data_IF_923520371640
#
_entry.id   IF_923520371640
#
_cell.length_a   1.000
_cell.length_b   1.000
_cell.length_c   1.000
_cell.angle_alpha   90.00
_cell.angle_beta   90.00
_cell.angle_gamma   90.00
#
_symmetry.space_group_name_H-M   'P 1'
#
loop_
_entity.id
_entity.type
_entity.pdbx_description
1 polymer ?
#
# COMPACT_ATOMS: atom_id res chain seq x y z
N UNK A 1 15.80 -24.58 -27.79
CA UNK A 1 16.09 -23.42 -27.17
C UNK A 1 16.02 -23.12 -25.62
N UNK A 2 14.91 -23.46 -24.57
CA UNK A 2 14.84 -23.15 -23.37
C UNK A 2 15.79 -24.41 -22.81
N UNK A 3 15.75 -26.03 -23.30
CA UNK A 3 16.25 -26.78 -22.58
C UNK A 3 17.93 -26.64 -22.92
N UNK A 4 18.35 -26.10 -23.84
CA UNK A 4 19.72 -25.58 -24.19
C UNK A 4 20.41 -24.36 -22.90
N UNK A 5 19.40 -23.66 -22.96
CA UNK A 5 19.96 -22.58 -21.91
C UNK A 5 19.74 -22.88 -20.71
N UNK A 6 18.98 -23.65 -20.25
CA UNK A 6 19.21 -24.84 -19.02
C UNK A 6 20.44 -25.74 -18.73
N UNK A 7 20.22 -26.34 -19.68
CA UNK A 7 21.51 -27.05 -20.05
C UNK A 7 23.16 -26.74 -19.78
N UNK A 8 22.98 -25.56 -20.35
CA UNK A 8 24.36 -24.38 -20.60
C UNK A 8 24.14 -23.36 -19.03
N UNK A 9 23.45 -23.41 -17.97
CA UNK A 9 23.63 -23.15 -16.64
C UNK A 9 22.65 -21.70 -16.89
N UNK A 10 22.16 -21.04 -17.92
CA UNK A 10 22.11 -19.53 -18.72
C UNK A 10 20.90 -19.25 -18.29
N UNK A 11 20.42 -19.91 -17.76
CA UNK A 11 18.73 -19.51 -17.01
C UNK A 11 19.06 -19.12 -15.64
N UNK A 12 18.92 -18.09 -15.42
CA UNK A 12 19.17 -17.16 -14.07
C UNK A 12 18.19 -17.48 -13.49
N UNK A 13 18.34 -18.34 -11.98
CA UNK A 13 17.69 -18.61 -10.97
C UNK A 13 17.03 -17.56 -10.30
N UNK A 14 15.51 -18.18 -10.60
CA UNK A 14 14.53 -17.18 -9.36
C UNK A 14 14.39 -17.76 -8.15
N UNK A 15 14.00 -16.54 -7.57
CA UNK A 15 13.66 -17.02 -6.20
C UNK A 15 12.06 -17.28 -5.87
N UNK A 16 11.88 -18.62 -5.73
CA UNK A 16 10.52 -19.16 -4.75
C UNK A 16 10.26 -19.02 -3.49
N UNK A 17 8.36 -18.58 -3.33
CA UNK A 17 8.29 -17.78 -2.11
C UNK A 17 7.82 -19.65 -1.57
N UNK A 18 8.28 -20.24 0.09
CA UNK A 18 7.54 -21.10 0.38
C UNK A 18 6.29 -20.91 0.53
N UNK A 19 5.74 -22.56 1.15
CA UNK A 19 4.04 -22.02 1.07
C UNK A 19 3.58 -22.17 1.73
N UNK A 20 4.22 -21.82 2.79
CA UNK A 20 4.21 -21.09 3.90
C UNK A 20 3.46 -19.01 3.32
N UNK A 21 4.45 -18.54 2.98
CA UNK A 21 4.67 -17.68 2.61
C UNK A 21 3.80 -16.91 1.16
N UNK A 22 3.42 -18.14 0.17
CA UNK A 22 2.65 -18.43 -0.19
C UNK A 22 0.54 -18.23 0.57
N UNK A 23 0.55 -18.66 1.44
CA UNK A 23 -0.64 -18.50 2.35
C UNK A 23 -0.48 -16.84 2.90
N UNK A 24 0.76 -16.80 3.33
CA UNK A 24 0.06 -15.20 3.96
C UNK A 24 0.01 -14.46 2.86
N UNK A 25 0.92 -14.35 2.12
CA UNK A 25 0.38 -13.34 0.77
C UNK A 25 -0.82 -13.55 -0.25
N UNK A 26 -1.40 -14.78 0.11
CA UNK A 26 -3.06 -14.98 -0.28
C UNK A 26 -4.31 -14.28 0.81
N UNK A 27 -3.91 -14.69 1.83
CA UNK A 27 -4.65 -13.80 3.08
C UNK A 27 -4.11 -12.60 2.92
N UNK A 28 -3.75 -11.96 2.83
CA UNK A 28 -3.44 -10.38 3.04
C UNK A 28 -3.87 -9.97 1.44
N UNK A 29 -3.44 -10.64 0.67
CA UNK A 29 -3.80 -10.27 -0.95
C UNK A 29 -5.72 -10.37 -1.23
N UNK A 30 -6.48 -11.46 -0.56
CA UNK A 30 -8.14 -11.72 -0.22
C UNK A 30 -8.14 -10.00 0.48
N UNK A 31 -7.52 -10.14 1.95
CA UNK A 31 -8.54 -8.81 2.21
C UNK A 31 -8.33 -7.50 1.34
N UNK A 32 -7.64 -7.58 0.83
CA UNK A 32 -7.58 -6.04 -0.65
C UNK A 32 -8.76 -6.85 -1.57
N UNK A 33 -9.04 -7.73 -2.14
CA UNK A 33 -10.12 -8.12 -2.91
C UNK A 33 -11.42 -7.72 -2.42
N UNK A 34 -11.78 -8.04 -1.01
CA UNK A 34 -13.04 -7.69 -0.80
C UNK A 34 -12.67 -6.26 -0.04
N UNK A 35 -11.91 -5.77 0.11
CA UNK A 35 -12.16 -3.84 -0.18
C UNK A 35 -12.74 -3.23 -1.26
N UNK A 36 -11.73 -4.24 -2.29
CA UNK A 36 -12.29 -3.33 -3.42
C UNK A 36 -13.55 -3.69 -3.80
N UNK A 37 -14.72 -4.64 -3.71
CA UNK A 37 -15.34 -5.08 -4.09
C UNK A 37 -16.35 -4.51 -2.64
N UNK A 38 -15.78 -4.27 -1.74
CA UNK A 38 -16.72 -3.31 -0.93
C UNK A 38 -16.84 -1.89 -1.50
N UNK A 39 -15.96 -1.63 -1.63
CA UNK A 39 -15.49 -0.12 -2.72
C UNK A 39 -16.67 0.05 -3.68
N UNK A 40 -16.49 -0.98 -5.06
CA UNK A 40 -17.19 -0.95 -5.92
C UNK A 40 -18.72 -0.59 -5.23
N UNK A 41 -19.35 -1.14 -4.33
CA UNK A 41 -20.51 -1.34 -3.84
C UNK A 41 -20.98 -0.37 -3.13
N UNK A 42 -20.32 0.38 -2.64
CA UNK A 42 -20.00 1.67 -2.16
C UNK A 42 -20.41 2.85 -3.52
N UNK A 43 -19.45 2.98 -3.80
CA UNK A 43 -19.84 3.80 -5.23
C UNK A 43 -21.05 3.29 -5.97
N UNK A 44 -21.46 2.42 -5.82
CA UNK A 44 -22.71 2.15 -7.49
C UNK A 44 -23.86 2.62 -5.79
N UNK A 45 -23.98 2.74 -4.96
CA UNK A 45 -24.70 2.95 -3.65
C UNK A 45 -24.54 4.79 -4.02
N UNK A 46 -23.57 5.66 -3.81
CA UNK A 46 -23.50 6.82 -4.04
C UNK A 46 -24.09 7.38 -5.66
N UNK A 47 -23.63 6.59 -7.18
CA UNK A 47 -24.29 6.35 -8.06
C UNK A 47 -25.76 7.00 -8.09
N UNK A 48 -26.60 5.62 -7.48
CA UNK A 48 -27.92 5.56 -7.51
C UNK A 48 -28.43 6.78 -6.87
N UNK A 49 -27.90 7.43 -5.59
CA UNK A 49 -28.00 8.80 -5.10
C UNK A 49 -28.24 9.45 -5.84
N UNK A 50 -27.10 9.76 -6.54
CA UNK A 50 -26.42 11.34 -7.38
C UNK A 50 -27.40 11.54 -8.67
N UNK A 51 -27.96 10.32 -9.23
CA UNK A 51 -29.09 9.56 -10.58
C UNK A 51 -30.45 10.48 -10.28
N UNK A 52 -30.85 9.91 -8.57
CA UNK A 52 -32.51 10.52 -8.43
C UNK A 52 -32.00 12.13 -7.42
N UNK A 53 -30.88 12.93 -7.89
CA UNK A 53 -30.97 14.34 -7.22
C UNK A 53 -31.03 14.05 -5.82
N UNK A 54 -30.76 13.10 -5.09
CA UNK A 54 -30.26 12.99 -3.15
C UNK A 54 -29.23 13.15 -2.95
N UNK A 55 -29.00 14.51 -2.23
CA UNK A 55 -28.06 14.84 -1.05
C UNK A 55 -27.24 14.13 -0.50
N UNK A 56 -26.01 13.73 -0.05
CA UNK A 56 -25.68 13.14 0.99
C UNK A 56 -25.43 14.39 1.91
N UNK A 57 -25.93 14.83 3.64
CA UNK A 57 -25.44 15.97 3.88
C UNK A 57 -24.48 14.63 5.39
N UNK A 58 -24.15 13.91 4.98
CA UNK A 58 -23.23 13.45 6.01
C UNK A 58 -21.68 12.98 5.22
N UNK A 59 -20.94 13.02 5.62
CA UNK A 59 -19.30 12.58 5.66
C UNK A 59 -19.66 11.01 5.31
N UNK A 60 -20.12 10.01 5.70
CA UNK A 60 -20.29 8.68 6.32
C UNK A 60 -21.59 8.19 5.75
N UNK A 61 -21.76 8.01 4.79
CA UNK A 61 -22.95 7.16 4.14
C UNK A 61 -23.30 5.81 5.32
N UNK A 62 -22.27 5.45 5.04
CA UNK A 62 -22.94 3.57 5.54
C UNK A 62 -22.22 3.59 7.18
N UNK A 63 -22.04 4.51 7.79
CA UNK A 63 -22.11 5.17 8.93
C UNK A 63 -24.36 4.69 9.70
N UNK A 64 -24.01 4.79 10.71
CA UNK A 64 -25.31 4.87 11.51
C UNK A 64 -26.57 6.05 10.91
N UNK A 65 -25.70 7.23 10.79
CA UNK A 65 -27.03 8.35 10.14
C UNK A 65 -26.92 8.07 8.48
N UNK A 66 -26.41 7.64 8.70
CA UNK A 66 -26.27 7.51 6.74
C UNK A 66 -27.65 5.96 6.31
N UNK A 67 -26.62 5.02 6.97
CA UNK A 67 -27.94 3.88 7.44
C UNK A 67 -29.83 4.27 7.25
N UNK A 68 -29.73 5.31 8.45
CA UNK A 68 -31.02 5.78 8.02
C UNK A 68 -31.62 6.43 7.41
N UNK A 69 -30.92 7.16 6.38
CA UNK A 69 -31.22 7.72 5.59
C UNK A 69 -31.30 6.88 4.00
N UNK A 70 -30.79 5.64 4.23
CA UNK A 70 -30.41 3.98 3.48
C UNK A 70 -32.04 3.95 3.46
N UNK A 71 -32.28 3.89 4.27
CA UNK A 71 -33.81 2.93 4.59
C UNK A 71 -35.19 3.46 4.70
N UNK A 72 -34.80 5.08 4.68
CA UNK A 72 -35.98 6.26 4.24
C UNK A 72 -35.64 6.10 2.65
N UNK A 73 -35.10 5.92 1.85
CA UNK A 73 -35.47 6.15 0.34
C UNK A 73 -36.20 5.63 -0.16
N UNK A 74 -37.21 6.07 -1.11
CA UNK A 74 -38.47 5.94 -2.22
C UNK A 74 -37.73 6.01 -3.64
N UNK A 75 -37.07 5.28 -4.19
CA UNK A 75 -36.89 5.01 -5.06
C UNK A 75 -37.80 4.18 -6.04
N UNK A 76 -38.01 4.35 -7.21
CA UNK A 76 -38.73 3.24 -7.92
C UNK A 76 -37.28 2.04 -8.02
N UNK A 77 -38.37 1.22 -8.38
CA UNK A 77 -38.09 -0.51 -9.03
C UNK A 77 -37.35 -0.14 -10.57
N UNK A 78 -36.19 -0.87 -10.75
CA UNK A 78 -35.66 -1.94 -9.98
C UNK A 78 -34.35 -1.02 -8.88
N UNK A 79 -34.25 0.11 -8.58
CA UNK A 79 -32.94 0.93 -7.85
C UNK A 79 -33.31 0.94 -6.38
N UNK A 80 -34.22 0.89 -6.13
CA UNK A 80 -34.58 0.81 -4.55
C UNK A 80 -34.16 -0.73 -3.88
N UNK A 81 -34.49 -1.90 -4.67
CA UNK A 81 -34.22 -3.00 -4.43
C UNK A 81 -32.12 -3.67 -4.39
N UNK A 82 -32.06 -2.73 -5.62
CA UNK A 82 -30.84 -2.79 -5.88
C UNK A 82 -29.56 -1.93 -4.96
N UNK A 83 -30.43 -0.97 -4.07
CA UNK A 83 -29.31 -0.37 -3.50
C UNK A 83 -29.72 -0.97 -1.83
N UNK A 84 -30.83 -1.55 -1.46
CA UNK A 84 -31.02 -2.83 -0.28
C UNK A 84 -29.82 -3.52 -0.29
N UNK A 85 -29.27 -4.54 -1.36
CA UNK A 85 -28.53 -5.88 -1.69
C UNK A 85 -27.43 -5.30 -2.05
N UNK A 86 -27.08 -4.21 -2.14
CA UNK A 86 -25.86 -3.37 -2.29
C UNK A 86 -25.14 -3.25 -0.36
N UNK A 87 -26.05 -2.25 -0.02
CA UNK A 87 -26.22 -2.47 1.73
C UNK A 87 -26.00 -3.45 1.90
N UNK A 88 -26.75 -5.02 2.03
CA UNK A 88 -26.61 -6.25 2.94
C UNK A 88 -25.24 -6.44 2.24
N UNK A 89 -24.82 -6.72 1.10
CA UNK A 89 -23.75 -6.96 0.82
C UNK A 89 -22.50 -6.31 1.34
N UNK A 90 -22.35 -5.03 1.21
CA UNK A 90 -21.34 -4.30 2.57
C UNK A 90 -21.07 -4.98 3.73
N UNK A 91 -22.73 -5.28 4.04
CA UNK A 91 -22.33 -5.54 5.78
C UNK A 91 -21.60 -6.93 5.34
N UNK A 92 -22.01 -8.22 4.72
CA UNK A 92 -21.43 -9.42 4.55
C UNK A 92 -20.06 -8.96 4.54
N UNK A 93 -19.49 -8.38 3.35
CA UNK A 93 -17.85 -8.13 3.27
C UNK A 93 -17.39 -7.26 4.69
N UNK A 94 -18.02 -6.33 5.33
CA UNK A 94 -17.16 -5.44 6.30
C UNK A 94 -16.93 -6.66 7.27
N UNK A 95 -18.12 -7.74 7.59
CA UNK A 95 -17.98 -8.51 8.60
C UNK A 95 -16.87 -9.69 8.01
N UNK A 96 -16.30 -10.08 7.19
CA UNK A 96 -15.50 -11.11 6.47
C UNK A 96 -14.09 -10.34 6.40
N UNK A 97 -13.96 -8.58 6.06
CA UNK A 97 -12.84 -7.94 6.07
C UNK A 97 -12.22 -8.00 8.04
N UNK A 98 -13.25 -7.54 8.60
CA UNK A 98 -12.77 -7.87 10.31
C UNK A 98 -12.51 -8.95 10.80
N UNK A 99 -12.83 -10.29 9.73
CA UNK A 99 -12.71 -11.55 10.23
C UNK A 99 -10.97 -11.67 10.25
N UNK A 100 -10.72 -11.50 8.77
CA UNK A 100 -9.50 -11.77 8.19
C UNK A 100 -8.19 -10.82 8.81
N UNK A 101 -8.88 -9.10 9.14
CA UNK A 101 -8.15 -8.60 9.88
C UNK A 101 -7.69 -9.08 11.33
N UNK A 102 -8.31 -9.47 12.11
CA UNK A 102 -8.27 -10.16 13.16
C UNK A 102 -7.06 -11.21 13.13
N UNK A 103 -7.61 -11.95 11.97
CA UNK A 103 -6.49 -13.11 12.06
C UNK A 103 -5.03 -12.54 11.47
N UNK A 104 -4.93 -11.60 10.75
CA UNK A 104 -3.55 -10.42 10.35
C UNK A 104 -2.98 -10.07 11.68
N UNK A 105 -3.57 -9.84 12.97
CA UNK A 105 -3.16 -9.17 13.52
C UNK A 105 -2.46 -10.23 14.70
N UNK A 106 -3.83 -10.86 15.00
CA UNK A 106 -3.00 -12.45 16.01
C UNK A 106 -1.96 -13.46 15.04
N UNK A 107 -1.80 -13.05 14.12
CA UNK A 107 -0.97 -14.08 13.41
C UNK A 107 0.83 -13.17 13.06
N UNK A 108 0.65 -11.93 13.00
CA UNK A 108 1.55 -11.07 12.79
C UNK A 108 2.25 -10.28 13.96
N UNK A 109 1.46 -11.00 15.28
CA UNK A 109 2.17 -10.32 16.42
C UNK A 109 3.43 -10.77 17.02
N UNK A 110 3.52 -12.24 16.37
CA UNK A 110 4.87 -13.18 16.66
C UNK A 110 5.79 -13.46 15.54
N UNK A 111 5.22 -12.06 14.29
CA UNK A 111 5.33 -12.18 13.61
C UNK A 111 6.86 -11.37 13.50
N UNK A 112 8.15 -12.14 13.05
CA UNK A 112 9.84 -11.80 12.64
C UNK A 112 9.79 -9.72 12.01
N UNK A 113 9.03 -10.08 11.49
CA UNK A 113 9.00 -8.33 10.73
C UNK A 113 8.44 -7.49 11.21
N UNK A 114 7.03 -8.06 11.50
CA UNK A 114 5.82 -7.23 11.80
C UNK A 114 5.76 -6.19 12.71
N UNK A 115 6.42 -6.22 13.96
CA UNK A 115 6.36 -5.71 15.05
C UNK A 115 7.67 -4.61 14.56
N UNK A 116 8.37 -4.75 14.18
CA UNK A 116 9.24 -3.77 13.62
C UNK A 116 9.13 -2.80 12.65
N UNK A 117 8.48 -3.24 11.40
CA UNK A 117 7.60 -2.70 10.64
C UNK A 117 6.74 -1.55 11.22
N UNK A 118 5.69 -1.82 11.60
CA UNK A 118 4.52 -1.24 12.93
C UNK A 118 5.17 0.20 13.58
N UNK A 119 6.78 0.30 14.15
CA UNK A 119 7.18 1.02 14.55
C UNK A 119 7.68 2.13 13.59
N UNK A 120 7.63 1.55 12.36
CA UNK A 120 7.65 2.92 10.96
C UNK A 120 6.57 3.74 11.01
N UNK A 121 6.77 5.41 10.78
CA UNK A 121 5.50 6.06 10.67
C UNK A 121 4.81 5.30 9.49
N UNK A 122 3.11 5.29 9.68
CA UNK A 122 2.18 4.91 8.73
C UNK A 122 2.18 3.37 8.33
N UNK A 123 2.67 2.65 9.05
CA UNK A 123 2.65 1.09 9.18
C UNK A 123 1.55 0.91 10.35
N UNK A 124 0.56 0.33 10.06
CA UNK A 124 -0.40 -0.73 10.51
C UNK A 124 -0.38 -2.03 10.53
N UNK A 125 -1.20 -2.62 11.29
CA UNK A 125 -1.26 -4.20 10.92
C UNK A 125 -1.25 -4.62 9.82
N UNK A 126 -2.70 -4.15 8.86
CA UNK A 126 -2.58 -4.80 7.75
C UNK A 126 -1.55 -4.49 6.28
N UNK A 127 -0.83 -3.04 6.93
CA UNK A 127 0.44 -2.49 5.66
C UNK A 127 1.29 -3.20 6.35
N UNK A 128 2.14 -3.16 7.56
CA UNK A 128 3.23 -4.15 8.20
C UNK A 128 3.15 -5.64 7.28
N UNK A 129 1.54 -6.64 7.61
CA UNK A 129 1.63 -8.00 7.18
C UNK A 129 1.84 -7.90 5.45
N UNK A 130 1.35 -7.01 4.93
CA UNK A 130 1.53 -6.98 3.12
C UNK A 130 2.82 -6.82 3.39
N UNK A 131 3.35 -5.94 3.62
CA UNK A 131 4.90 -5.25 3.61
C UNK A 131 5.69 -6.71 3.74
N UNK A 132 5.68 -7.20 4.98
CA UNK A 132 6.66 -8.65 5.13
C UNK A 132 6.13 -9.32 4.18
N UNK A 133 4.88 -10.00 3.80
CA UNK A 133 4.54 -11.10 3.17
C UNK A 133 5.05 -11.17 1.75
N UNK A 134 4.88 -9.85 1.48
CA UNK A 134 5.36 -9.50 0.07
C UNK A 134 7.16 -9.35 -0.24
N UNK A 135 7.49 -8.71 0.60
CA UNK A 135 9.13 -9.08 0.89
C UNK A 135 9.87 -10.46 0.77
N UNK A 136 8.84 -11.44 1.83
CA UNK A 136 9.26 -12.32 2.12
C UNK A 136 11.12 -12.29 3.31
N UNK A 137 11.69 -13.43 2.53
CA UNK A 137 13.20 -13.29 3.41
C UNK A 137 14.02 -11.89 2.71
N UNK A 138 14.61 -11.01 3.64
CA UNK A 138 14.89 -9.77 3.35
C UNK A 138 16.49 -9.91 2.65
N UNK A 139 16.87 -10.77 3.06
CA UNK A 139 18.42 -11.28 2.86
C UNK A 139 18.80 -11.54 1.04
N UNK A 140 17.42 -11.78 0.51
CA UNK A 140 17.44 -11.49 -0.84
C UNK A 140 17.56 -10.46 -1.63
N UNK A 141 18.15 -9.49 -0.58
CA UNK A 141 18.26 -8.26 -1.15
C UNK A 141 19.83 -7.65 -0.77
N UNK A 142 20.59 -7.45 -1.75
CA UNK A 142 21.87 -7.15 -1.30
C UNK A 142 21.77 -6.07 -0.57
N UNK A 143 20.95 -4.75 -1.25
CA UNK A 143 20.80 -3.12 -0.81
C UNK A 143 19.70 -2.93 -0.67
N UNK A 144 19.24 -1.76 -0.29
CA UNK A 144 17.79 -1.02 -0.27
C UNK A 144 17.56 -0.41 -1.46
N UNK A 145 18.71 0.14 -2.36
CA UNK A 145 18.65 -0.11 -3.87
C UNK A 145 17.83 -1.32 -4.36
N UNK A 146 18.01 -2.58 -4.22
CA UNK A 146 17.50 -3.75 -4.94
C UNK A 146 16.25 -3.77 -4.39
N UNK A 147 15.61 -3.58 -3.07
CA UNK A 147 14.68 -3.56 -2.30
C UNK A 147 13.48 -2.17 -2.63
N UNK A 148 14.06 -1.22 -3.54
CA UNK A 148 13.45 -0.59 -3.97
C UNK A 148 12.84 -0.63 -5.43
N UNK A 149 14.19 -1.28 -6.28
CA UNK A 149 13.42 -1.82 -7.49
C UNK A 149 12.54 -2.65 -7.70
N UNK A 150 12.96 -3.91 -6.69
CA UNK A 150 11.65 -4.51 -6.46
C UNK A 150 10.40 -4.36 -6.34
N UNK A 151 10.25 -3.43 -5.80
CA UNK A 151 8.81 -2.42 -5.93
C UNK A 151 8.17 -2.21 -6.33
N UNK A 152 8.92 -1.94 -7.74
CA UNK A 152 8.60 -0.76 -8.85
C UNK A 152 8.16 0.75 -8.95
N UNK A 153 8.74 1.04 -7.64
CA UNK A 153 8.66 2.75 -7.26
C UNK A 153 9.86 3.75 -7.97
N UNK A 154 10.81 2.78 -8.74
CA UNK A 154 11.79 3.41 -9.42
C UNK A 154 10.88 3.98 -10.35
N UNK A 155 11.72 5.20 -10.96
CA UNK A 155 11.45 6.08 -12.26
C UNK A 155 11.85 4.68 -13.45
N UNK A 156 11.09 4.59 -14.39
CA UNK A 156 11.17 4.18 -16.10
C UNK A 156 12.29 4.86 -16.61
N UNK A 157 13.67 3.78 -16.99
CA UNK A 157 14.83 4.54 -17.62
C UNK A 157 14.84 4.29 -19.04
N UNK A 158 14.32 4.70 -20.02
CA UNK A 158 14.72 4.66 -21.77
C UNK A 158 16.15 5.58 -22.02
N UNK A 159 17.05 4.24 -22.24
CA UNK A 159 18.27 5.18 -22.21
C UNK A 159 18.42 4.67 -24.11
N UNK A 160 18.94 5.55 -24.93
CA UNK A 160 19.32 5.26 -25.85
C UNK A 160 20.69 6.34 -26.55
N UNK A 161 21.70 5.51 -26.57
CA UNK A 161 22.67 6.53 -26.83
C UNK A 161 23.36 7.59 -25.84
N UNK A 162 23.49 8.88 -26.10
CA UNK A 162 23.80 10.27 -24.89
C UNK A 162 22.52 10.32 -24.21
N UNK A 163 20.78 9.96 -25.03
CA UNK A 163 19.88 10.14 -24.34
C UNK A 163 19.06 9.36 -23.61
N UNK A 164 19.33 10.22 -21.83
CA UNK A 164 18.85 9.29 -20.69
C UNK A 164 17.37 10.22 -20.70
N UNK A 165 15.93 9.27 -20.74
CA UNK A 165 15.00 9.62 -20.72
C UNK A 165 14.12 8.99 -19.38
N UNK A 166 13.78 9.97 -18.19
CA UNK A 166 13.10 9.17 -17.29
C UNK A 166 11.58 9.52 -17.43
N UNK A 167 10.99 8.21 -17.14
CA UNK A 167 9.30 8.43 -17.02
C UNK A 167 8.98 8.38 -15.63
N UNK A 168 7.76 7.98 -15.64
CA UNK A 168 6.62 7.31 -14.97
C UNK A 168 7.53 5.95 -14.34
N UNK A 169 6.83 5.66 -13.33
CA UNK A 169 7.40 4.44 -12.10
C UNK A 169 7.29 3.38 -13.32
N UNK A 170 8.16 2.50 -12.91
CA UNK A 170 8.58 1.47 -13.66
C UNK A 170 6.96 0.55 -13.85
N UNK A 171 6.51 0.29 -12.23
CA UNK A 171 5.35 -0.60 -11.78
C UNK A 171 5.57 -2.09 -12.47
N UNK A 172 7.22 -2.38 -12.52
CA UNK A 172 7.51 -4.04 -12.40
C UNK A 172 7.68 -4.52 -11.07
N UNK A 173 7.39 -5.30 -10.69
CA UNK A 173 7.35 -5.64 -9.43
C UNK A 173 5.59 -5.95 -8.59
N UNK A 174 5.91 -6.61 -7.60
CA UNK A 174 4.50 -6.91 -6.48
C UNK A 174 3.85 -6.06 -6.80
N UNK A 175 2.74 -5.72 -7.23
CA UNK A 175 1.41 -4.36 -7.09
C UNK A 175 0.88 -4.16 -5.42
N UNK A 176 0.82 -5.96 -4.97
CA UNK A 176 0.78 -5.51 -3.58
C UNK A 176 1.41 -5.02 -2.36
N UNK A 177 3.25 -5.10 -2.51
CA UNK A 177 3.72 -4.44 -2.04
C UNK A 177 3.47 -2.80 -2.34
N UNK A 178 3.48 -2.43 -3.68
CA UNK A 178 3.78 -1.35 -4.15
C UNK A 178 2.61 -0.18 -3.35
N UNK A 179 1.57 -0.93 -3.30
CA UNK A 179 0.07 -0.50 -2.76
C UNK A 179 0.53 -0.31 -0.83
N UNK A 180 0.92 -1.43 -0.73
CA UNK A 180 1.26 -0.94 0.94
C UNK A 180 2.19 -0.16 1.63
N UNK A 181 3.01 0.21 -0.10
CA UNK A 181 4.16 1.30 0.42
C UNK A 181 3.64 2.43 0.12
N UNK A 182 2.86 2.79 -0.68
CA UNK A 182 1.84 3.73 -1.10
C UNK A 182 1.35 4.34 -0.14
N UNK A 183 0.27 3.37 0.62
CA UNK A 183 -0.60 3.46 1.67
C UNK A 183 0.28 4.49 3.21
N UNK A 184 1.18 3.31 3.23
CA UNK A 184 2.19 3.68 4.42
C UNK A 184 2.69 5.42 4.22
N UNK A 185 2.90 5.69 3.01
CA UNK A 185 3.34 6.94 2.94
C UNK A 185 2.62 8.13 2.70
N UNK A 186 1.19 7.71 2.60
CA UNK A 186 -0.08 8.35 2.05
C UNK A 186 -0.14 9.22 4.19
N UNK A 187 -0.19 8.24 4.73
CA UNK A 187 -0.39 8.06 6.50
C UNK A 187 1.17 8.69 7.23
N UNK A 188 2.34 8.03 6.79
CA UNK A 188 3.57 9.04 7.32
C UNK A 188 3.69 10.65 7.01
N UNK A 189 2.90 10.59 5.53
CA UNK A 189 3.28 12.18 4.90
C UNK A 189 2.98 13.80 5.77
N UNK A 190 2.07 13.43 6.96
CA UNK A 190 1.94 13.78 8.29
C UNK A 190 2.72 13.89 9.04
N UNK A 191 3.36 12.48 9.35
CA UNK A 191 4.37 12.66 10.51
C UNK A 191 5.58 13.77 10.61
N UNK A 192 6.00 14.33 11.97
CA UNK A 192 6.72 15.36 11.82
C UNK A 192 8.70 15.14 10.81
N UNK A 193 8.82 14.37 11.25
CA UNK A 193 10.05 13.49 10.03
C UNK A 193 10.03 13.92 8.95
N UNK A 194 8.64 13.39 8.01
CA UNK A 194 8.56 13.67 6.67
C UNK A 194 7.59 14.83 6.06
N UNK A 195 6.77 15.38 7.15
CA UNK A 195 5.62 16.54 6.85
C UNK A 195 6.83 17.47 5.41
N UNK A 196 7.53 18.03 6.21
CA UNK A 196 8.17 19.40 5.51
C UNK A 196 8.64 18.76 4.21
N UNK A 197 9.33 17.63 3.92
CA UNK A 197 9.61 17.32 2.74
C UNK A 197 8.68 17.20 1.93
N UNK A 198 7.63 16.21 2.48
CA UNK A 198 6.33 15.73 1.33
C UNK A 198 5.57 17.34 1.00
N UNK A 199 5.41 18.35 1.82
CA UNK A 199 5.19 19.48 1.51
C UNK A 199 6.18 20.30 0.70
N UNK A 200 6.98 20.24 0.74
CA UNK A 200 7.82 20.61 -0.54
C UNK A 200 7.72 20.15 -1.57
N UNK A 201 8.01 18.87 -1.62
CA UNK A 201 7.32 18.36 -3.09
C UNK A 201 6.67 18.79 -3.52
N UNK A 202 5.57 18.61 -2.90
CA UNK A 202 4.11 18.87 -3.58
C UNK A 202 3.73 20.28 -3.93
N UNK A 203 4.27 21.35 -3.49
CA UNK A 203 4.38 22.71 -3.56
C UNK A 203 5.59 22.89 -5.04
N UNK A 204 6.21 22.37 -5.45
CA UNK A 204 7.37 23.01 -6.21
C UNK A 204 6.60 22.00 -7.73
N UNK A 205 6.40 20.94 -7.52
CA UNK A 205 5.24 20.64 -8.30
C UNK A 205 4.09 20.29 -8.62
N UNK A 206 2.97 21.35 -8.21
CA UNK A 206 2.15 21.72 -8.44
C UNK A 206 0.98 21.00 -7.81
N UNK A 207 -0.40 21.53 -8.22
CA UNK A 207 -1.71 20.91 -7.95
C UNK A 207 -1.76 19.52 -8.79
N UNK A 208 -1.37 19.21 -9.99
CA UNK A 208 -1.36 18.13 -10.51
C UNK A 208 -1.13 16.73 -10.74
N UNK A 209 0.37 16.95 -10.24
CA UNK A 209 1.13 16.08 -9.72
C UNK A 209 2.07 16.22 -8.60
N UNK A 210 1.95 16.75 -8.00
CA UNK A 210 3.01 17.49 -6.42
C UNK A 210 2.22 15.99 -5.10
N UNK A 211 1.39 15.83 -5.37
CA UNK A 211 0.57 14.90 -4.00
C UNK A 211 1.14 13.58 -4.38
N UNK A 212 0.72 13.00 -5.63
CA UNK A 212 1.55 11.72 -5.95
C UNK A 212 2.98 11.42 -6.57
N UNK A 213 3.54 12.83 -6.35
CA UNK A 213 4.95 12.55 -6.82
C UNK A 213 5.63 12.59 -5.82
N UNK A 214 5.24 13.26 -4.31
CA UNK A 214 6.08 13.32 -3.06
C UNK A 214 5.66 12.02 -2.13
N UNK A 215 4.30 11.23 -2.53
CA UNK A 215 4.11 10.15 -2.12
C UNK A 215 4.29 8.83 -2.45
N UNK A 216 4.91 8.82 -3.76
CA UNK A 216 6.20 7.59 -4.47
C UNK A 216 7.51 8.41 -3.54
N UNK A 217 7.83 9.33 -3.43
CA UNK A 217 9.29 10.28 -3.19
C UNK A 217 9.20 9.53 -2.06
N UNK A 218 8.31 9.46 -1.07
CA UNK A 218 8.43 9.29 0.07
C UNK A 218 8.14 7.49 0.57
N UNK A 219 7.12 7.17 -0.27
CA UNK A 219 7.18 5.71 0.06
C UNK A 219 8.62 4.55 -0.58
N UNK A 220 9.40 5.50 -1.39
CA UNK A 220 11.01 4.92 -1.72
C UNK A 220 11.68 5.29 -1.07
N UNK A 221 11.49 6.29 0.22
CA UNK A 221 12.08 6.72 1.49
C UNK A 221 12.16 5.71 2.37
N UNK A 222 10.31 5.26 2.78
CA UNK A 222 10.17 4.08 3.68
C UNK A 222 10.72 2.56 3.04
N UNK A 223 10.95 2.55 1.76
CA UNK A 223 11.11 1.27 1.65
C UNK A 223 12.98 1.38 1.22
N UNK A 224 14.08 2.12 2.03
CA UNK A 224 14.97 2.30 1.97
C UNK A 224 15.25 2.36 3.57
N UNK A 225 14.23 2.72 4.42
CA UNK A 225 14.41 2.44 6.01
C UNK A 225 14.00 1.19 6.47
N UNK A 226 12.63 0.37 5.70
CA UNK A 226 12.25 -1.01 6.03
C UNK A 226 13.43 -1.87 5.42
N UNK A 227 14.48 -1.97 4.54
CA UNK A 227 15.10 -2.35 4.23
C UNK A 227 16.55 -2.74 5.50
N UNK A 228 16.89 -1.45 6.00
CA UNK A 228 17.88 -1.46 7.09
C UNK A 228 17.25 -1.72 8.36
N UNK A 229 15.91 -2.13 8.52
CA UNK A 229 15.14 -2.03 9.78
C UNK A 229 15.45 -3.57 9.74
N UNK A 230 14.80 -4.22 8.99
CA UNK A 230 15.10 -5.74 8.60
C UNK A 230 16.33 -6.57 8.18
N UNK A 231 17.08 -5.76 7.90
CA UNK A 231 18.44 -6.35 7.57
C UNK A 231 18.82 -6.54 9.04
N UNK A 232 18.97 -4.85 9.99
CA UNK A 232 19.55 -5.05 11.38
C UNK A 232 19.02 -5.37 12.52
N UNK A 233 17.52 -6.05 11.91
CA UNK A 233 16.46 -6.19 12.84
C UNK A 233 16.80 -5.38 14.32
N UNK A 234 16.13 -4.14 13.69
CA UNK A 234 16.01 -2.71 14.55
C UNK A 234 14.68 -2.21 14.19
N UNK A 235 14.30 -1.59 15.24
CA UNK A 235 13.08 -0.93 15.16
C UNK A 235 13.65 0.71 14.17
N UNK A 236 12.45 1.14 13.79
CA UNK A 236 12.73 2.44 12.89
C UNK A 236 13.26 3.45 13.68
N UNK A 237 14.63 3.92 13.10
CA UNK A 237 15.23 4.88 13.89
C UNK A 237 15.07 5.76 12.43
N UNK A 238 14.89 7.50 13.20
CA UNK A 238 15.10 8.86 12.29
C UNK A 238 16.54 8.24 11.68
N UNK A 239 16.36 8.62 10.23
CA UNK A 239 18.30 8.88 9.75
C UNK A 239 18.63 10.17 10.10
N UNK A 240 19.36 10.16 10.95
CA UNK A 240 20.05 11.69 11.00
C UNK A 240 21.00 11.72 9.90
N UNK A 241 20.82 12.80 9.09
CA UNK A 241 21.70 13.41 8.14
C UNK A 241 23.45 13.20 8.83
N UNK A 242 24.18 12.69 8.24
CA UNK A 242 25.23 12.20 7.80
C UNK A 242 26.30 14.28 8.33
N UNK A 243 26.31 14.48 9.23
CA UNK A 243 26.48 15.94 9.43
C UNK A 243 25.76 16.79 10.59
N UNK A 244 24.33 16.02 10.85
CA UNK A 244 24.05 16.67 12.27
C UNK A 244 24.55 16.44 13.53
N UNK A 245 25.48 15.43 13.96
CA UNK A 245 26.51 15.05 15.16
C UNK A 245 27.43 16.44 15.36
N UNK A 246 28.28 16.81 14.49
CA UNK A 246 28.83 17.83 14.76
C UNK A 246 28.56 19.60 15.21
N UNK A 247 27.58 19.54 15.31
CA UNK A 247 27.15 21.01 15.77
C UNK A 247 26.56 20.79 17.48
N UNK A 248 26.95 19.68 18.30
CA UNK A 248 26.23 19.56 19.42
C UNK A 248 27.37 19.61 20.23
N UNK A 249 28.59 19.23 19.85
CA UNK A 249 29.96 19.37 21.15
C UNK A 249 30.94 20.96 20.17
N UNK A 250 30.23 21.68 20.20
CA UNK A 250 31.16 23.47 19.87
C UNK A 250 30.25 24.17 21.57
#
# INVERSE_FOLDING_TARGET
>A
MLAELSFRDLVPAIWLPTPELRQERERSRWRLHLVKHRSILKNRVHASLIAFGHQVPMADLFGAGGRRLLAELDFPEPWLSHVRASVELIDDLDRRIGEIERWLQRSGADHRYIPLLMTAPGIGWVTGFTVAAEIGDITRFSSPVKLTGYTGLCPRVNQSGEVDRRGPISKHGPRYLRWGLMEAAIHASSHPLYKERYQRTKRRLGRQRGAKVAQIELARKLTEAIWYMLTRNQPFKPFAPEGAISRLTA
#
